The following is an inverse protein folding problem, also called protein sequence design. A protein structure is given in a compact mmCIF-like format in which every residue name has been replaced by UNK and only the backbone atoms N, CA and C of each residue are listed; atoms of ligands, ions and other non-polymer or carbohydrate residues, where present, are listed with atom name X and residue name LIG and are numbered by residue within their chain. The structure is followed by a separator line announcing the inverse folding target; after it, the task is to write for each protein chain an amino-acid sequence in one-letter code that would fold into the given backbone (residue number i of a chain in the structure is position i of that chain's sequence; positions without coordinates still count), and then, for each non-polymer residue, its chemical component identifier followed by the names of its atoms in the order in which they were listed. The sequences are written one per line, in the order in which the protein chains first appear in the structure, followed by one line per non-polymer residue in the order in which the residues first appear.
data_IF_761362530193
#
_entry.id   IF_761362530193
#
_cell.length_a   1.000
_cell.length_b   1.000
_cell.length_c   1.000
_cell.angle_alpha   90.00
_cell.angle_beta   90.00
_cell.angle_gamma   90.00
#
_symmetry.space_group_name_H-M   'P 1'
#
loop_
_entity.id
_entity.type
_entity.pdbx_description
1 polymer ?
#
# COMPACT_ATOMS: atom_id res chain seq x y z
N UNK A 1 -2.26 9.92 -10.46
CA UNK A 1 -2.76 9.07 -9.65
C UNK A 1 -2.30 9.48 -8.16
N UNK A 2 -3.28 9.14 -7.42
CA UNK A 2 -2.47 9.23 -5.60
C UNK A 2 -2.73 7.62 -5.07
N UNK A 3 -2.33 7.22 -4.54
CA UNK A 3 -1.65 5.75 -4.05
C UNK A 3 -1.79 6.56 -2.14
N UNK A 4 -2.44 5.17 -1.49
CA UNK A 4 -2.16 5.30 -0.21
C UNK A 4 -1.58 4.48 0.55
N UNK A 5 -0.55 4.06 0.65
CA UNK A 5 0.36 3.04 2.18
C UNK A 5 0.32 3.26 3.25
N UNK A 6 -0.69 2.14 3.65
CA UNK A 6 -0.51 1.87 5.32
C UNK A 6 0.18 0.46 5.73
N UNK A 7 1.09 0.99 6.65
CA UNK A 7 2.10 0.43 7.13
C UNK A 7 2.14 0.09 8.58
N UNK A 8 1.54 -0.94 9.13
CA UNK A 8 1.37 -1.92 10.08
C UNK A 8 2.23 -1.77 11.49
N UNK A 9 1.98 -1.92 12.39
CA UNK A 9 3.36 -2.36 13.54
C UNK A 9 3.37 -3.28 13.45
N UNK A 10 2.08 -4.71 12.96
CA UNK A 10 2.50 -6.06 12.70
C UNK A 10 3.45 -6.40 11.39
N UNK A 11 3.96 -5.04 10.67
CA UNK A 11 4.95 -5.60 9.76
C UNK A 11 3.84 -5.57 8.37
N UNK A 12 2.62 -6.01 8.14
CA UNK A 12 1.60 -5.64 7.12
C UNK A 12 1.64 -4.31 5.87
N UNK A 13 1.71 -4.16 4.89
CA UNK A 13 1.16 -3.17 4.21
C UNK A 13 0.07 -3.51 3.12
N UNK A 14 -0.64 -2.45 3.19
CA UNK A 14 -1.73 -2.54 2.49
C UNK A 14 -1.66 -0.80 1.42
N UNK A 15 -1.47 -1.42 -0.04
CA UNK A 15 -2.21 -0.18 -0.92
C UNK A 15 -3.34 -0.13 -0.92
N UNK A 16 -3.94 1.52 -1.40
CA UNK A 16 -5.23 1.44 -1.42
C UNK A 16 -5.16 2.71 -2.57
N UNK A 17 -6.02 2.85 -3.19
CA UNK A 17 -6.84 3.84 -4.11
C UNK A 17 -7.81 4.11 -3.83
N UNK A 18 -8.46 5.21 -3.98
CA UNK A 18 -10.33 5.21 -3.79
C UNK A 18 -9.93 7.05 -4.73
N UNK A 19 -10.25 6.76 -5.99
CA UNK A 19 -11.01 7.81 -7.20
C UNK A 19 -12.16 7.67 -7.35
N UNK A 20 -12.94 8.60 -7.82
CA UNK A 20 -14.05 9.36 -8.87
C UNK A 20 -13.42 8.90 -10.25
N UNK A 21 -13.88 7.54 -11.10
CA UNK A 21 -13.52 7.34 -12.12
C UNK A 21 -14.68 7.16 -13.45
N UNK A 22 -14.62 7.66 -14.76
CA UNK A 22 -15.07 8.04 -15.85
C UNK A 22 -14.57 6.69 -16.74
N UNK A 23 -15.44 5.97 -17.13
CA UNK A 23 -15.34 5.26 -18.47
C UNK A 23 -16.50 4.30 -18.50
N UNK A 24 -16.38 2.88 -19.60
CA UNK A 24 -16.74 1.80 -19.16
C UNK A 24 -15.86 1.14 -18.49
N UNK A 25 -14.30 1.07 -18.72
CA UNK A 25 -13.46 0.09 -18.51
C UNK A 25 -12.31 0.85 -17.87
N UNK A 26 -11.32 1.26 -17.03
CA UNK A 26 -10.22 2.01 -16.85
C UNK A 26 -9.40 0.99 -16.44
N UNK A 27 -8.19 1.44 -17.72
CA UNK A 27 -6.86 0.42 -16.95
C UNK A 27 -5.65 0.79 -15.72
N UNK A 28 -5.94 0.37 -14.59
CA UNK A 28 -5.28 0.85 -13.38
C UNK A 28 -3.93 0.67 -13.01
N UNK A 29 -2.92 1.46 -13.71
CA UNK A 29 -1.56 1.03 -12.85
C UNK A 29 -1.30 0.87 -11.94
N UNK A 30 -1.24 -0.35 -10.81
CA UNK A 30 -0.71 -0.29 -10.23
C UNK A 30 1.01 -0.04 -9.72
N UNK A 31 1.12 0.43 -8.50
CA UNK A 31 2.16 1.08 -8.02
C UNK A 31 3.64 -0.04 -7.72
N UNK A 32 3.25 -1.29 -7.48
CA UNK A 32 3.93 -2.15 -6.51
C UNK A 32 2.87 -3.18 -7.24
N UNK A 33 4.26 -4.70 -7.48
CA UNK A 33 3.50 -5.87 -8.01
C UNK A 33 2.71 -6.21 -6.80
N UNK A 34 1.60 -7.03 -6.96
CA UNK A 34 0.28 -7.46 -5.57
C UNK A 34 1.16 -8.59 -5.31
N UNK A 35 1.35 -9.04 -4.32
CA UNK A 35 1.33 -10.15 -3.41
C UNK A 35 -0.09 -11.59 -3.78
N UNK A 36 -1.26 -10.92 -3.47
CA UNK A 36 -2.52 -11.45 -4.02
C UNK A 36 -3.70 -10.59 -4.81
N UNK A 37 -4.60 -11.42 -5.31
CA UNK A 37 -5.48 -10.74 -6.31
C UNK A 37 -6.12 -9.70 -5.25
N UNK A 38 -5.96 -8.05 -6.00
CA UNK A 38 -5.96 -6.88 -5.37
C UNK A 38 -7.75 -7.37 -5.62
N UNK A 39 -8.51 -6.61 -4.64
CA UNK A 39 -10.14 -6.13 -4.22
C UNK A 39 -10.08 -5.12 -4.89
N UNK A 40 -11.24 -5.05 -5.81
CA UNK A 40 -12.10 -3.90 -6.32
C UNK A 40 -13.21 -3.84 -6.60
N UNK A 41 -13.71 -2.42 -5.92
CA UNK A 41 -15.19 -2.18 -5.25
C UNK A 41 -15.31 -1.04 -6.50
N UNK A 42 -16.57 -1.07 -6.80
CA UNK A 42 -17.14 -0.45 -7.62
C UNK A 42 -18.17 0.49 -6.68
N UNK A 43 -18.18 1.68 -6.27
CA UNK A 43 -19.37 2.56 -5.27
C UNK A 43 -19.13 1.48 -4.44
N UNK A 44 -18.17 0.85 -3.48
CA UNK A 44 -18.50 0.40 -2.15
C UNK A 44 -19.07 -1.71 -2.39
N UNK A 45 -19.47 -2.02 -4.11
CA UNK A 45 -19.80 -3.37 -4.30
C UNK A 45 -18.73 -3.92 -4.89
N UNK A 46 -17.98 -5.29 -4.28
CA UNK A 46 -17.18 -5.79 -5.24
C UNK A 46 -17.59 -5.85 -6.82
N UNK A 47 -16.53 -5.80 -7.85
CA UNK A 47 -16.70 -6.15 -8.90
C UNK A 47 -15.41 -6.91 -9.43
N UNK A 48 -15.68 -7.63 -10.78
CA UNK A 48 -14.53 -8.42 -10.77
C UNK A 48 -13.51 -7.52 -11.80
N UNK A 49 -12.26 -7.45 -11.62
CA UNK A 49 -10.89 -6.90 -12.39
C UNK A 49 -10.09 -7.88 -12.84
N UNK A 50 -9.45 -7.23 -13.89
CA UNK A 50 -8.30 -8.35 -14.45
C UNK A 50 -7.07 -7.72 -14.17
N UNK A 51 -6.31 -8.37 -13.99
CA UNK A 51 -4.73 -8.58 -13.51
C UNK A 51 -4.15 -8.70 -14.66
N UNK A 52 -3.77 -8.21 -15.31
CA UNK A 52 -2.33 -7.80 -16.86
C UNK A 52 -1.16 -7.18 -16.79
N UNK A 53 -0.04 -7.93 -15.55
CA UNK A 53 1.02 -7.80 -14.92
C UNK A 53 0.89 -6.85 -14.47
N UNK A 54 1.34 -5.48 -14.64
CA UNK A 54 1.40 -4.43 -13.41
C UNK A 54 -0.16 -3.79 -13.61
N UNK A 55 -1.00 -3.78 -14.88
CA UNK A 55 -2.13 -2.70 -14.63
C UNK A 55 -3.33 -3.92 -14.92
N UNK A 56 -4.53 -3.25 -13.98
CA UNK A 56 -5.33 -3.48 -13.06
C UNK A 56 -6.53 -3.01 -14.18
N UNK A 57 -7.65 -4.31 -14.92
CA UNK A 57 -8.26 -3.33 -15.99
C UNK A 57 -9.96 -3.70 -14.65
N UNK A 58 -10.32 -2.23 -14.89
CA UNK A 58 -11.62 -2.22 -13.59
C UNK A 58 -12.86 -2.13 -14.39
N UNK A 59 -13.70 -2.51 -14.34
CA UNK A 59 -15.19 -1.88 -14.90
C UNK A 59 -15.40 -0.96 -14.16
N UNK A 60 -15.58 0.39 -14.57
CA UNK A 60 -16.37 1.55 -13.93
C UNK A 60 -17.52 1.86 -14.45
N UNK A 61 -18.17 1.51 -15.76
CA UNK A 61 -19.53 1.57 -15.84
C UNK A 61 -20.11 3.13 -15.81
N UNK A 62 -19.63 4.05 -15.95
CA UNK A 62 -19.89 5.15 -16.90
C UNK A 62 -18.99 5.97 -15.39
N UNK A 63 -19.77 6.43 -14.25
CA UNK A 63 -19.09 7.05 -13.50
C UNK A 63 -19.46 7.00 -12.07
N UNK A 64 -18.38 6.49 -11.25
CA UNK A 64 -18.10 5.57 -10.12
C UNK A 64 -16.57 5.61 -9.52
N UNK A 65 -16.77 5.84 -8.07
CA UNK A 65 -15.66 6.00 -7.02
C UNK A 65 -15.26 4.30 -6.95
N UNK A 66 -14.21 4.06 -7.47
CA UNK A 66 -13.39 3.09 -7.36
C UNK A 66 -12.39 3.09 -6.52
N UNK A 67 -12.59 1.55 -5.64
CA UNK A 67 -11.79 1.14 -4.45
C UNK A 67 -10.66 0.33 -4.61
N UNK A 68 -9.25 0.25 -4.73
CA UNK A 68 -8.30 -0.97 -4.51
C UNK A 68 -7.92 -1.20 -3.82
N UNK A 69 -7.95 -2.10 -3.01
CA UNK A 69 -6.47 -2.50 -1.86
C UNK A 69 -5.92 -3.92 -1.84
N UNK A 70 -4.82 -4.02 -1.82
CA UNK A 70 -3.59 -5.20 -2.05
C UNK A 70 -2.66 -4.91 -0.74
N UNK A 71 -2.37 -6.01 -1.31
CA UNK A 71 -0.96 -6.17 -0.10
C UNK A 71 0.62 -6.56 -1.80
N UNK A 72 1.29 -5.26 -1.23
CA UNK A 72 2.00 -5.57 -2.46
C UNK A 72 3.42 -6.50 -2.20
N UNK A 73 4.16 -7.09 -3.11
CA UNK A 73 5.11 -7.97 -2.76
C UNK A 73 6.18 -7.66 -2.45
N UNK A 74 6.81 -7.76 -0.99
CA UNK A 74 7.81 -7.22 -0.30
C UNK A 74 8.80 -7.96 -0.07
N UNK A 75 10.35 -8.02 -0.29
CA UNK A 75 11.45 -8.34 0.18
C UNK A 75 12.03 -8.23 1.52
N UNK A 76 12.33 -9.25 2.29
CA UNK A 76 12.87 -9.32 3.41
C UNK A 76 14.15 -9.37 3.81
N UNK A 77 15.13 -8.03 3.95
CA UNK A 77 16.83 -8.53 4.31
C UNK A 77 17.30 -7.80 5.15
N UNK A 78 17.55 -8.71 6.58
CA UNK A 78 18.27 -8.15 7.48
C UNK A 78 17.29 -7.60 8.62
N UNK A 79 15.71 -7.96 8.66
CA UNK A 79 14.50 -7.88 9.71
C UNK A 79 14.01 -6.02 9.04
N UNK A 80 14.38 -5.59 7.98
CA UNK A 80 14.15 -4.67 7.12
C UNK A 80 13.03 -5.26 6.08
N UNK A 81 11.67 -4.88 5.92
CA UNK A 81 10.60 -4.86 4.95
C UNK A 81 11.16 -3.47 3.50
N UNK A 82 11.18 -4.10 2.75
CA UNK A 82 11.25 -3.29 1.32
C UNK A 82 10.39 -3.79 0.04
N UNK A 83 9.75 -2.08 -0.50
CA UNK A 83 9.19 -3.07 -1.21
C UNK A 83 9.40 -1.57 -2.44
N UNK A 84 9.31 -2.14 -4.15
CA UNK A 84 9.44 -0.68 -5.12
C UNK A 84 7.94 -0.24 -5.47
N UNK A 85 8.34 1.45 -5.38
CA UNK A 85 6.76 1.62 -5.80
C UNK A 85 7.18 2.67 -7.23
N UNK A 86 6.27 2.76 -8.11
CA UNK A 86 6.73 3.54 -9.66
C UNK A 86 6.21 5.11 -9.57
N UNK A 87 6.31 5.48 -10.64
CA UNK A 87 5.87 7.10 -10.65
C UNK A 87 4.69 7.33 -9.64
N UNK A 88 4.30 8.11 -9.24
CA UNK A 88 3.17 8.73 -8.52
C UNK A 88 3.73 9.83 -7.46
N UNK A 89 2.26 9.39 -6.50
CA UNK A 89 1.73 11.00 -5.54
C UNK A 89 1.74 9.98 -4.91
N UNK A 90 1.87 9.14 -3.23
CA UNK A 90 2.27 8.48 -2.06
C UNK A 90 1.60 9.21 -1.11
N UNK A 91 0.36 8.81 -0.22
CA UNK A 91 0.54 9.32 1.20
C UNK A 91 0.78 8.27 1.53
N UNK A 92 1.60 8.12 2.76
CA UNK A 92 2.17 7.12 3.50
C UNK A 92 2.15 7.04 4.67
N UNK A 93 1.52 5.95 5.56
CA UNK A 93 0.71 6.66 6.71
C UNK A 93 1.27 5.40 7.68
N UNK A 94 2.52 4.97 8.25
CA UNK A 94 2.96 4.46 9.26
C UNK A 94 2.70 4.73 10.37
N UNK A 95 2.21 3.19 11.10
CA UNK A 95 1.51 2.99 12.60
C UNK A 95 3.24 3.41 13.48
N UNK A 96 3.04 3.50 15.17
CA UNK A 96 3.81 3.65 16.06
C UNK A 96 4.60 2.06 15.66
N UNK A 97 5.79 2.35 16.51
CA UNK A 97 6.91 1.13 16.17
C UNK A 97 6.59 0.86 14.98
N UNK A 98 6.88 1.68 14.05
CA UNK A 98 7.59 0.96 12.16
C UNK A 98 8.53 2.14 12.56
N UNK A 99 9.77 1.92 11.84
CA UNK A 99 10.67 2.52 11.06
C UNK A 99 10.95 2.60 9.72
N UNK A 100 10.58 3.91 9.32
CA UNK A 100 10.46 3.80 7.89
C UNK A 100 12.24 4.39 7.22
N UNK A 101 12.33 4.03 6.31
CA UNK A 101 13.36 4.03 5.31
C UNK A 101 13.01 4.50 3.86
N UNK A 102 12.33 5.18 3.42
CA UNK A 102 11.97 4.99 1.96
C UNK A 102 13.43 6.38 1.05
N UNK A 103 13.40 5.69 0.24
CA UNK A 103 14.07 6.34 -0.97
C UNK A 103 13.68 6.99 -1.67
N UNK A 104 11.94 6.99 -1.59
CA UNK A 104 11.51 8.01 -2.56
C UNK A 104 11.48 9.61 -2.35
N UNK A 105 10.99 10.43 -3.17
CA UNK A 105 11.13 12.18 -2.75
C UNK A 105 10.55 12.47 -1.65
N UNK A 106 10.57 12.63 -0.76
CA UNK A 106 9.52 13.60 0.26
C UNK A 106 9.05 14.59 0.19
N UNK A 107 7.72 15.04 -0.25
CA UNK A 107 7.27 16.25 -0.26
C UNK A 107 6.91 16.94 1.46
N UNK A 108 6.39 15.92 2.14
CA UNK A 108 6.02 16.46 2.98
C UNK A 108 6.10 16.10 4.54
N UNK A 109 6.36 16.27 5.50
CA UNK A 109 5.91 14.87 6.44
C UNK A 109 5.39 15.32 8.04
N UNK A 110 4.26 14.87 8.78
CA UNK A 110 3.98 15.13 10.06
C UNK A 110 4.07 14.09 10.90
N UNK A 111 4.21 14.41 11.84
CA UNK A 111 3.83 13.21 12.92
C UNK A 111 2.34 13.42 13.37
N UNK A 112 1.49 12.57 13.40
CA UNK A 112 0.46 12.42 14.46
C UNK A 112 -0.27 11.44 15.53
N UNK A 113 0.27 11.57 16.17
CA UNK A 113 -0.17 10.88 17.69
C UNK A 113 1.08 9.95 17.24
N UNK A 114 0.84 8.57 17.55
CA UNK A 114 1.94 7.45 17.06
C UNK A 114 2.48 7.79 15.98
N UNK A 115 1.36 7.74 14.41
CA UNK A 115 1.64 7.45 13.23
C UNK A 115 1.98 8.24 13.32
N UNK A 116 3.23 8.59 11.84
CA UNK A 116 3.78 9.45 10.41
C UNK A 116 3.46 9.24 9.88
N UNK A 117 2.67 10.64 9.18
CA UNK A 117 2.26 10.55 7.88
C UNK A 117 3.21 11.50 6.90
N UNK A 118 3.04 10.79 5.78
CA UNK A 118 4.26 11.61 4.36
C UNK A 118 3.71 11.52 3.10
N UNK A 119 4.09 12.64 2.82
CA UNK A 119 3.80 12.69 1.37
C UNK A 119 4.81 12.77 0.60
N UNK A 120 5.15 11.83 -0.50
CA UNK A 120 6.37 11.51 -1.26
C UNK A 120 5.86 11.16 -2.72
N UNK A 121 6.80 11.15 -3.75
CA UNK A 121 6.91 11.19 -5.00
C UNK A 121 7.96 10.18 -5.33
N UNK A 122 7.14 9.27 -6.05
CA UNK A 122 7.74 8.07 -6.60
C UNK A 122 8.39 8.29 -7.44
N UNK A 123 9.54 7.73 -8.57
CA UNK A 123 9.60 6.20 -8.55
C UNK A 123 10.97 5.77 -6.79
N UNK A 124 10.83 4.80 -6.62
CA UNK A 124 11.71 4.43 -4.95
C UNK A 124 11.33 3.35 -4.74
N UNK A 125 11.90 3.17 -3.52
CA UNK A 125 11.48 1.93 -2.52
C UNK A 125 10.93 2.83 -1.24
N UNK A 126 10.51 1.77 -0.48
CA UNK A 126 9.49 2.13 0.77
C UNK A 126 10.05 0.97 1.46
N UNK A 127 11.23 1.31 2.25
CA UNK A 127 11.88 0.34 3.12
C UNK A 127 11.63 0.84 4.42
N UNK A 128 11.22 -0.33 5.32
CA UNK A 128 10.40 -0.27 6.78
C UNK A 128 11.05 -1.54 7.51
N UNK A 129 11.19 -1.09 9.18
CA UNK A 129 11.33 -2.37 10.17
C UNK A 129 9.91 -2.21 11.37
N UNK A 130 9.96 -3.07 11.63
CA UNK A 130 9.04 -3.10 13.28
C UNK A 130 10.07 -2.99 14.16
N UNK A 131 9.46 -2.21 15.39
CA UNK A 131 10.65 -2.12 16.26
C UNK A 131 9.68 -2.88 17.38
N UNK A 132 10.76 -4.23 17.55
CA UNK A 132 9.51 -5.16 18.44
C UNK A 132 10.21 -6.50 18.89
N UNK A 133 10.68 -6.73 17.80
CA UNK A 133 11.42 -8.10 18.59
C UNK A 133 12.91 -7.69 18.86
N UNK A 134 12.59 -7.98 20.27
CA UNK A 134 13.94 -8.36 20.52
C UNK A 134 14.43 -9.65 19.93
N UNK A 135 15.68 -9.91 18.82
CA UNK A 135 16.16 -11.12 18.68
C UNK A 135 17.14 -11.34 19.72
N UNK A 136 17.23 -11.60 20.92
CA UNK A 136 18.17 -12.27 21.50
C UNK A 136 19.41 -12.69 20.88
N UNK A 137 20.56 -12.01 20.58
CA UNK A 137 21.52 -12.37 19.77
C UNK A 137 22.07 -13.71 20.59
N UNK A 138 21.34 -15.04 19.68
CA UNK A 138 22.51 -16.37 20.31
C UNK A 138 23.89 -15.68 19.89
N UNK A 139 24.91 -15.93 21.34
CA UNK A 139 25.77 -16.23 21.04
C UNK A 139 25.83 -17.48 20.47
N UNK A 140 26.47 -17.21 19.26
CA UNK A 140 27.39 -18.59 18.76
C UNK A 140 28.48 -18.55 19.12
N UNK A 141 28.57 -20.14 20.02
CA UNK A 141 29.77 -19.92 20.56
C UNK A 141 31.09 -19.30 20.33
N UNK A 142 31.69 -18.98 21.45
CA UNK A 142 32.58 -18.54 21.48
C UNK A 142 34.09 -19.87 20.85
N UNK A 143 35.24 -19.75 20.49
CA UNK A 143 35.76 -20.71 20.18
C UNK A 143 36.85 -20.64 21.46
N UNK A 144 36.53 -21.82 22.13
CA UNK A 144 37.53 -22.37 23.35
C UNK A 144 39.31 -22.29 22.25
N UNK A 145 40.25 -21.56 23.03
CA UNK A 145 41.53 -21.90 22.64
C UNK A 145 42.13 -23.49 23.72
N UNK A 146 42.27 -24.19 22.71
CA UNK A 146 42.75 -25.12 22.95
C UNK A 146 44.05 -25.57 22.73
N UNK A 147 45.09 -25.74 23.84
CA UNK A 147 46.62 -25.63 23.27
C UNK A 147 47.47 -26.73 23.29
N UNK A 148 48.42 -26.96 21.82
CA UNK A 148 48.67 -27.61 21.07
C UNK A 148 49.68 -28.61 21.96
N UNK A 149 49.95 -30.36 21.75
CA UNK A 149 51.03 -30.55 21.53
C UNK A 149 50.50 -32.22 20.57
N UNK A 150 52.27 -32.13 19.82
CA UNK A 150 52.61 -32.98 18.95
C UNK A 150 52.36 -34.14 17.71
N UNK A 151 53.10 -34.12 16.75
CA UNK A 151 54.23 -34.52 16.65
C UNK A 151 54.55 -34.42 14.82
N UNK A 152 56.03 -34.24 14.73
CA UNK A 152 56.17 -34.45 13.23
C UNK A 152 56.53 -35.71 12.88
N UNK A 153 55.98 -36.08 11.41
CA UNK A 153 57.20 -36.72 10.63
C UNK A 153 56.74 -36.61 8.82
N UNK A 154 57.83 -35.90 8.76
CA UNK A 154 58.25 -35.67 7.37
C UNK A 154 58.40 -37.04 6.07
N UNK A 155 57.64 -36.90 5.12
CA UNK A 155 58.00 -37.36 3.79
C UNK A 155 57.71 -36.60 2.53
N UNK A 156 59.05 -36.29 2.26
CA UNK A 156 59.03 -35.79 0.07
C UNK A 156 58.67 -37.06 -0.47
N UNK A 157 57.79 -36.59 -1.85
CA UNK A 157 58.35 -36.57 -3.29
C UNK A 157 56.74 -36.31 -4.39
N UNK A 158 57.25 -35.64 -5.34
CA UNK A 158 56.55 -35.61 -6.16
C UNK A 158 57.80 -36.64 -7.72
N UNK A 159 57.44 -36.84 -8.72
CA UNK A 159 55.97 -36.99 -9.45
C UNK A 159 55.79 -38.06 -10.24
N UNK A 160 54.78 -38.06 -11.17
CA UNK A 160 54.39 -38.51 -12.52
C UNK A 160 53.42 -39.68 -12.86
N UNK A 161 52.45 -39.61 -13.16
CA UNK A 161 51.42 -40.27 -14.56
C UNK A 161 51.26 -41.91 -14.04
N UNK A 162 49.90 -42.15 -14.91
CA UNK A 162 49.61 -42.78 -15.76
C UNK A 162 47.91 -43.05 -15.68
N UNK A 163 47.32 -42.35 -16.70
CA UNK A 163 46.05 -43.27 -17.61
C UNK A 163 44.75 -43.88 -16.84
N UNK A 164 43.57 -43.55 -17.03
CA UNK A 164 42.95 -44.32 -17.76
C UNK A 164 41.16 -44.16 -17.27
N UNK A 165 40.70 -43.39 -18.77
CA UNK A 165 39.23 -43.77 -19.08
C UNK A 165 38.16 -43.22 -17.66
N UNK A 166 36.75 -42.86 -18.40
CA UNK A 166 36.09 -42.01 -19.40
C UNK A 166 34.60 -41.68 -18.84
N UNK A 167 34.37 -40.70 -19.44
CA UNK A 167 32.69 -40.91 -20.14
C UNK A 167 31.89 -39.55 -19.79
N UNK A 168 31.62 -38.72 -20.86
CA UNK A 168 30.40 -38.65 -21.47
C UNK A 168 30.04 -36.87 -21.14
N UNK A 169 30.08 -36.05 -21.94
CA UNK A 169 28.92 -35.18 -22.52
C UNK A 169 28.68 -33.96 -21.91
N UNK A 170 29.09 -32.65 -22.13
CA UNK A 170 28.42 -31.31 -22.20
C UNK A 170 28.08 -30.82 -23.42
N UNK A 171 26.84 -30.58 -23.72
CA UNK A 171 26.53 -30.10 -25.29
C UNK A 171 26.08 -28.13 -24.85
N UNK A 172 27.34 -27.50 -24.93
CA UNK A 172 26.79 -26.69 -26.34
C UNK A 172 25.96 -25.64 -26.55
N UNK A 173 26.29 -24.54 -27.02
CA UNK A 173 26.90 -23.47 -27.90
C UNK A 173 26.77 -22.07 -28.08
N UNK A 174 27.48 -21.40 -28.28
CA UNK A 174 27.33 -19.64 -28.99
C UNK A 174 27.22 -19.81 -30.51
N UNK A 175 25.89 -18.74 -30.70
CA UNK A 175 25.47 -17.82 -31.73
C UNK A 175 26.43 -18.55 -33.08
N UNK A 176 25.93 -18.61 -34.54
CA UNK A 176 26.06 -17.28 -35.43
C UNK A 176 24.92 -17.64 -36.88
N UNK A 177 24.47 -16.03 -37.17
CA UNK A 177 23.81 -15.67 -38.42
C UNK A 177 23.64 -16.94 -39.71
N UNK A 178 22.53 -16.71 -40.06
CA UNK A 178 22.34 -16.13 -41.49
C UNK A 178 21.27 -16.25 -42.18
N UNK A 179 20.56 -15.32 -42.91
CA UNK A 179 19.45 -14.83 -44.09
C UNK A 179 18.62 -16.02 -44.97
N UNK A 180 17.68 -15.44 -45.68
CA UNK A 180 16.87 -15.70 -46.89
C UNK A 180 15.61 -16.74 -46.68
N UNK A 181 14.64 -16.19 -47.07
CA UNK A 181 13.65 -15.52 -48.24
C UNK A 181 12.10 -16.51 -48.60
N UNK A 182 11.33 -15.63 -48.05
CA UNK A 182 10.02 -15.12 -49.73
C UNK A 182 8.90 -16.88 -48.81
N UNK A 183 7.28 -15.95 -48.54
CA UNK A 183 6.86 -16.66 -49.35
C UNK A 183 5.32 -17.72 -49.38
N UNK A 184 4.67 -17.60 -48.24
CA UNK A 184 3.22 -17.76 -48.90
C UNK A 184 1.68 -16.91 -48.46
N UNK A 185 0.99 -16.29 -48.71
CA UNK A 185 -0.19 -16.11 -48.10
C UNK A 185 -1.17 -17.04 -48.03
N UNK A 186 -2.63 -17.22 -47.60
CA UNK A 186 -3.97 -17.78 -47.93
C UNK A 186 -4.65 -17.08 -46.48
N UNK A 187 -5.73 -16.62 -46.30
CA UNK A 187 -6.53 -15.90 -45.74
C UNK A 187 -8.19 -16.81 -45.32
N UNK A 188 -8.24 -16.29 -44.49
CA UNK A 188 -9.76 -16.33 -44.20
C UNK A 188 -10.87 -17.78 -44.42
N UNK A 189 -11.82 -17.95 -43.29
CA UNK A 189 -13.34 -18.22 -43.06
C UNK A 189 -13.88 -18.14 -41.94
N UNK A 190 -15.02 -17.33 -42.51
CA UNK A 190 -16.20 -16.79 -40.79
C UNK A 190 -17.05 -18.19 -40.48
N UNK A 191 -17.50 -18.24 -39.25
CA UNK A 191 -19.17 -18.49 -39.53
C UNK A 191 -20.11 -18.11 -38.44
N UNK A 192 -20.70 -17.17 -38.60
CA UNK A 192 -21.67 -16.82 -37.01
C UNK A 192 -22.84 -17.76 -37.27
N UNK A 193 -23.57 -18.19 -36.01
CA UNK A 193 -25.26 -18.22 -35.22
C UNK A 193 -25.66 -18.93 -36.81
N UNK A 194 -26.73 -19.36 -36.13
CA UNK A 194 -27.62 -18.66 -35.15
C UNK A 194 -29.09 -19.46 -33.62
N UNK A 195 -29.72 -18.71 -33.22
CA UNK A 195 -31.18 -18.31 -32.91
C UNK A 195 -32.11 -20.05 -32.20
N UNK A 196 -32.61 -19.63 -30.74
CA UNK A 196 -33.82 -19.26 -30.70
C UNK A 196 -34.87 -20.90 -30.08
N UNK A 197 -35.31 -21.23 -29.18
CA UNK A 197 -36.79 -21.03 -28.45
C UNK A 197 -37.35 -22.76 -27.86
N UNK A 198 -37.56 -22.80 -26.67
CA UNK A 198 -39.10 -23.30 -26.16
C UNK A 198 -39.10 -25.24 -26.75
N UNK A 199 -38.89 -25.53 -25.29
CA UNK A 199 -40.72 -26.40 -25.23
C UNK A 199 -40.18 -27.15 -23.60
N UNK A 200 -41.29 -26.96 -22.68
CA UNK A 200 -41.28 -27.66 -21.59
C UNK A 200 -42.38 -29.46 -22.26
N UNK A 201 -41.69 -30.44 -21.66
CA UNK A 201 -43.05 -31.57 -21.52
C UNK A 201 -42.63 -31.94 -20.06
N UNK A 202 -43.66 -32.00 -19.85
CA UNK A 202 -44.27 -33.27 -18.61
C UNK A 202 -44.21 -34.95 -19.09
N UNK A 203 -44.28 -35.54 -18.57
CA UNK A 203 -44.59 -37.12 -18.73
C UNK A 203 -44.21 -37.86 -16.98
N UNK A 204 -45.30 -38.27 -16.80
CA UNK A 204 -45.80 -38.97 -15.78
C UNK A 204 -45.58 -40.47 -15.79
N UNK A 205 -45.11 -41.33 -14.08
CA UNK A 205 -45.26 -42.82 -13.51
C UNK A 205 -44.20 -43.44 -14.39
N UNK A 206 -43.96 -44.28 -13.93
CA UNK A 206 -44.53 -45.87 -13.14
C UNK A 206 -43.97 -45.98 -11.68
N UNK A 207 -43.88 -46.23 -10.24
CA UNK A 207 -43.70 -46.61 -9.53
C UNK A 207 -42.92 -48.31 -9.24
N UNK A 208 -42.16 -48.25 -8.17
CA UNK A 208 -41.46 -49.61 -7.73
C UNK A 208 -40.79 -49.54 -6.55
N UNK A 209 -41.43 -50.15 -5.56
CA UNK A 209 -40.93 -50.49 -3.97
C UNK A 209 -40.55 -49.48 -2.71
N UNK A 210 -41.31 -50.02 -2.29
CA UNK A 210 -40.95 -49.07 -0.63
C UNK A 210 -40.18 -49.96 0.76
N UNK A 211 -39.40 -49.62 1.16
CA UNK A 211 -39.35 -49.41 3.05
C UNK A 211 -39.53 -50.67 3.33
N UNK A 212 -38.11 -50.81 4.47
CA UNK A 212 -37.75 -51.23 5.89
C UNK A 212 -36.55 -51.05 6.03
N UNK A 213 -36.45 -49.84 6.87
CA UNK A 213 -35.59 -49.78 8.66
C UNK A 213 -34.28 -49.86 8.80
N UNK A 214 -34.41 -48.61 9.91
CA UNK A 214 -33.80 -48.59 11.03
C UNK A 214 -31.76 -49.39 11.43
N UNK A 215 -30.80 -48.73 11.17
CA UNK A 215 -30.38 -48.61 12.24
C UNK A 215 -29.03 -48.34 12.47
N UNK A 216 -28.40 -47.65 13.57
CA UNK A 216 -27.27 -46.70 13.90
C UNK A 216 -26.12 -47.83 14.22
N UNK A 217 -24.72 -47.09 13.16
CA UNK A 217 -23.65 -47.62 13.92
C UNK A 217 -22.79 -46.58 13.11
N UNK A 218 -21.91 -45.72 13.81
CA UNK A 218 -20.66 -45.20 13.98
C UNK A 218 -19.27 -45.25 12.88
N UNK A 219 -19.25 -44.40 12.84
CA UNK A 219 -17.47 -44.04 11.91
C UNK A 219 -17.05 -42.84 12.08
N UNK A 220 -15.83 -42.52 13.07
CA UNK A 220 -14.99 -41.10 13.44
C UNK A 220 -14.51 -41.06 12.05
N UNK A 221 -14.27 -40.15 11.54
CA UNK A 221 -12.67 -39.14 11.00
C UNK A 221 -12.96 -38.05 11.55
N UNK A 222 -12.05 -37.61 12.53
CA UNK A 222 -11.55 -36.15 13.01
C UNK A 222 -11.06 -35.27 11.96
N UNK A 223 -11.13 -33.83 11.71
CA UNK A 223 -10.50 -33.20 10.96
C UNK A 223 -10.51 -31.76 11.25
N UNK A 224 -10.17 -31.46 12.42
CA UNK A 224 -9.79 -30.00 12.99
C UNK A 224 -10.53 -28.60 12.85
N UNK A 225 -11.53 -28.18 13.43
CA UNK A 225 -12.40 -27.09 13.34
C UNK A 225 -11.02 -25.70 13.34
N UNK A 226 -10.91 -25.12 12.75
CA UNK A 226 -10.63 -24.06 12.80
C UNK A 226 -11.43 -22.44 13.01
N UNK A 227 -11.38 -22.47 14.20
CA UNK A 227 -12.33 -20.83 14.55
C UNK A 227 -11.68 -19.74 14.00
N UNK A 228 -12.42 -18.96 13.02
CA UNK A 228 -12.17 -17.86 12.82
C UNK A 228 -12.09 -16.76 14.05
N UNK A 229 -11.35 -16.06 14.15
CA UNK A 229 -11.34 -15.09 15.11
C UNK A 229 -11.96 -13.83 14.70
N UNK A 230 -13.38 -13.16 15.08
CA UNK A 230 -13.68 -12.27 15.15
C UNK A 230 -13.34 -10.70 15.30
N UNK A 231 -12.17 -11.04 15.83
CA UNK A 231 -11.46 -9.36 15.76
C UNK A 231 -10.92 -8.75 14.70
N UNK A 232 -10.44 -9.64 13.74
CA UNK A 232 -9.28 -9.28 12.50
C UNK A 232 -11.02 -8.03 11.95
N UNK A 233 -12.01 -8.49 11.82
CA UNK A 233 -12.98 -7.60 10.53
C UNK A 233 -13.22 -6.31 11.90
N UNK A 234 -13.40 -6.34 12.86
CA UNK A 234 -13.51 -5.23 13.65
C UNK A 234 -12.17 -3.85 13.47
N UNK A 235 -10.55 -4.59 13.92
CA UNK A 235 -10.01 -4.09 12.95
C UNK A 235 -9.98 -3.15 11.47
N UNK A 236 -9.69 -3.97 10.59
CA UNK A 236 -10.45 -3.33 9.10
C UNK A 236 -11.29 -2.54 9.35
N UNK A 237 -12.14 -2.25 10.05
CA UNK A 237 -13.28 -1.06 9.78
C UNK A 237 -12.95 0.00 10.62
N UNK A 238 -11.91 -0.08 11.56
CA UNK A 238 -11.58 1.16 12.54
C UNK A 238 -10.42 1.52 11.72
N UNK A 239 -9.70 1.03 11.23
CA UNK A 239 -8.56 1.53 9.82
C UNK A 239 -9.18 2.40 8.98
N UNK A 240 -9.68 1.35 8.26
CA UNK A 240 -10.09 2.20 7.31
C UNK A 240 -11.71 3.59 8.05
N UNK A 241 -12.10 3.50 8.38
CA UNK A 241 -12.46 4.75 9.77
C UNK A 241 -11.63 6.27 9.74
N UNK A 242 -10.62 5.48 10.36
CA UNK A 242 -9.52 6.46 10.66
C UNK A 242 -8.78 7.07 9.41
N UNK A 243 -8.56 5.99 8.22
CA UNK A 243 -7.99 6.90 7.31
C UNK A 243 -9.20 7.44 6.40
N UNK A 244 -10.23 7.50 6.69
CA UNK A 244 -11.55 8.20 5.69
C UNK A 244 -11.72 9.73 6.71
N UNK A 245 -11.28 9.57 8.24
CA UNK A 245 -11.22 10.45 8.72
C UNK A 245 -10.28 11.29 9.15
N UNK A 246 -8.93 10.74 8.77
CA UNK A 246 -7.83 11.34 8.54
C UNK A 246 -7.80 12.28 6.80
N UNK A 247 -8.25 11.44 5.78
CA UNK A 247 -8.46 12.04 4.96
C UNK A 247 -9.85 13.19 4.77
N UNK A 248 -10.79 13.22 5.51
CA UNK A 248 -11.94 13.90 5.62
C UNK A 248 -10.87 15.23 6.20
N UNK A 249 -10.96 15.22 7.33
CA UNK A 249 -10.00 15.59 8.38
C UNK A 249 -8.79 16.51 8.05
N UNK A 250 -7.78 16.32 6.43
CA UNK A 250 -6.87 16.97 5.95
C UNK A 250 -8.19 17.32 4.69
N UNK A 251 -8.70 16.78 4.25
CA UNK A 251 -9.54 17.43 3.09
C UNK A 251 -10.58 18.68 3.75
N UNK A 252 -11.03 18.96 5.11
CA UNK A 252 -11.45 19.73 5.78
C UNK A 252 -10.60 20.80 6.31
N UNK A 253 -9.20 20.43 6.61
CA UNK A 253 -8.37 21.09 7.05
C UNK A 253 -7.64 21.81 5.34
N UNK A 254 -8.08 21.45 4.68
CA UNK A 254 -7.49 21.80 3.22
C UNK A 254 -8.65 23.19 2.67
N UNK A 255 -10.16 22.64 2.82
CA UNK A 255 -11.19 23.48 2.67
C UNK A 255 -11.08 24.56 3.19
N UNK A 256 -10.78 24.77 4.76
CA UNK A 256 -10.82 25.59 5.87
C UNK A 256 -9.63 26.48 5.64
N UNK A 257 -8.74 26.23 4.53
CA UNK A 257 -7.12 27.29 3.99
C UNK A 257 -7.85 27.61 2.85
N UNK A 258 -8.23 26.87 1.88
CA UNK A 258 -9.31 27.22 0.98
C UNK A 258 -10.40 28.57 0.76
N UNK A 259 -10.57 28.83 1.83
CA UNK A 259 -11.79 29.90 2.63
C UNK A 259 -11.80 31.00 2.59
N UNK A 260 -10.16 31.23 3.02
CA UNK A 260 -9.66 32.32 3.88
C UNK A 260 -9.85 33.55 2.24
N UNK A 261 -10.16 34.88 2.65
CA UNK A 261 -9.99 35.90 1.65
C UNK A 261 -9.00 36.60 2.15
N UNK A 262 -8.46 37.75 1.04
CA UNK A 262 -6.77 37.89 0.62
C UNK A 262 -6.18 38.53 2.21
N UNK A 263 -7.37 39.27 2.71
CA UNK A 263 -7.05 39.95 3.84
C UNK A 263 -6.83 39.35 4.62
N UNK A 264 -7.04 38.11 4.90
CA UNK A 264 -7.33 37.08 6.18
C UNK A 264 -5.62 36.29 5.83
N UNK A 265 -5.39 36.21 4.59
CA UNK A 265 -4.25 35.68 4.23
C UNK A 265 -3.08 36.02 4.50
N UNK A 266 -3.08 37.48 4.27
CA UNK A 266 -2.05 38.86 4.43
C UNK A 266 -1.76 38.93 6.24
N UNK A 267 -2.57 38.88 6.77
CA UNK A 267 -2.76 38.88 8.55
C UNK A 267 -2.26 37.59 9.12
N UNK A 268 -2.49 36.52 8.33
CA UNK A 268 -2.27 34.96 8.83
C UNK A 268 -0.18 35.22 8.25
N UNK A 269 -0.46 35.12 6.85
CA UNK A 269 1.17 34.95 6.64
C UNK A 269 1.94 35.79 7.48
N UNK A 270 1.70 37.33 7.74
CA UNK A 270 2.40 38.32 8.95
C UNK A 270 2.36 37.60 9.82
N UNK A 271 1.29 36.96 10.89
CA UNK A 271 1.96 36.52 11.88
C UNK A 271 2.86 35.29 11.95
N UNK A 272 2.43 34.49 11.04
CA UNK A 272 3.29 33.27 10.55
C UNK A 272 4.88 33.58 10.90
N UNK A 273 5.35 34.76 10.19
CA UNK A 273 6.44 35.48 9.96
C UNK A 273 7.39 35.90 11.20
N UNK A 274 6.51 36.44 12.23
CA UNK A 274 6.54 37.24 13.12
C UNK A 274 6.95 36.18 14.37
N UNK A 275 5.76 35.50 14.70
CA UNK A 275 5.84 34.46 15.72
C UNK A 275 4.44 34.96 16.21
N UNK A 276 3.80 36.04 16.03
CA UNK A 276 2.57 36.59 17.13
C UNK A 276 2.87 38.14 17.44
N UNK A 277 1.94 38.83 17.43
CA UNK A 277 2.04 40.47 17.37
C UNK A 277 0.93 40.87 17.58
N UNK A 278 0.68 42.17 18.52
CA UNK A 278 -0.16 43.01 18.58
C UNK A 278 -1.05 43.44 17.85
N UNK A 279 -2.66 43.59 17.48
CA UNK A 279 -3.57 43.83 16.61
C UNK A 279 -3.19 45.09 16.30
N UNK A 280 -2.69 45.99 16.77
CA UNK A 280 -2.62 47.03 16.24
C UNK A 280 -1.08 47.21 15.77
N UNK A 281 -0.47 46.18 15.78
CA UNK A 281 1.43 46.01 15.27
C UNK A 281 0.96 45.75 14.19
N UNK A 282 0.17 44.44 13.90
CA UNK A 282 -0.23 43.90 12.39
C UNK A 282 -1.35 44.70 11.62
N UNK A 283 -2.10 45.71 12.25
CA UNK A 283 -2.85 47.03 12.07
C UNK A 283 -1.81 47.97 10.99
N UNK A 284 -0.52 48.83 11.91
CA UNK A 284 0.22 49.27 11.24
C UNK A 284 1.14 48.89 10.18
N UNK A 285 1.52 47.20 10.57
CA UNK A 285 2.91 46.42 9.37
C UNK A 285 1.82 46.70 7.99
N UNK A 286 0.31 46.36 8.16
CA UNK A 286 -0.04 45.44 6.95
C UNK A 286 -0.67 47.03 6.41
N UNK A 287 -0.64 48.47 7.06
CA UNK A 287 -1.15 49.18 6.40
C UNK A 287 -2.92 49.00 6.25
N UNK A 288 -3.28 48.54 7.28
CA UNK A 288 -5.03 47.94 6.78
C UNK A 288 -5.79 48.91 8.23
N UNK A 289 -7.08 49.33 8.31
CA UNK A 289 -7.68 49.57 9.59
C UNK A 289 -7.85 48.38 10.32
N UNK A 290 -7.49 48.68 11.80
CA UNK A 290 -7.60 48.45 12.51
C UNK A 290 -8.98 47.72 13.10
N UNK A 291 -10.25 47.83 12.79
CA UNK A 291 -11.16 47.39 12.51
C UNK A 291 -11.41 46.05 11.73
N UNK A 292 -10.42 46.24 10.76
CA UNK A 292 -10.42 45.58 9.77
C UNK A 292 -9.39 44.43 10.14
N UNK A 293 -8.60 44.21 10.50
CA UNK A 293 -7.77 43.59 11.34
C UNK A 293 -8.54 42.60 12.48
N UNK A 294 -9.31 42.94 13.00
CA UNK A 294 -9.97 42.67 14.62
C UNK A 294 -11.14 41.71 13.67
N UNK A 295 -11.76 41.89 12.95
CA UNK A 295 -12.77 41.25 11.96
C UNK A 295 -12.30 39.55 11.52
N UNK A 296 -10.56 39.81 10.59
CA UNK A 296 -9.77 38.79 9.98
C UNK A 296 -9.06 38.16 11.12
N UNK A 297 -9.02 39.00 12.63
CA UNK A 297 -7.85 37.62 13.33
C UNK A 297 -9.43 37.03 14.11
N UNK A 298 -10.50 37.33 14.52
CA UNK A 298 -11.74 36.89 14.80
C UNK A 298 -12.47 35.38 14.03
N UNK A 299 -12.34 35.45 12.74
CA UNK A 299 -12.70 34.87 11.57
C UNK A 299 -11.42 34.04 11.71
N UNK A 300 -9.93 34.24 11.86
CA UNK A 300 -8.78 33.32 11.58
C UNK A 300 -8.79 32.37 13.17
N UNK A 301 -9.36 33.14 13.76
CA UNK A 301 -9.60 32.10 15.52
C UNK A 301 -10.84 31.53 15.39
N UNK A 302 -11.93 31.41 14.79
CA UNK A 302 -12.90 30.73 14.71
C UNK A 302 -12.84 29.76 13.67
N UNK A 303 -12.05 30.07 12.45
CA UNK A 303 -11.27 28.68 11.94
C UNK A 303 -10.34 27.82 13.04
N UNK A 304 -9.59 28.64 13.58
CA UNK A 304 -8.61 27.49 14.30
C UNK A 304 -7.59 27.87 13.99
N UNK A 305 -6.99 28.67 12.90
CA UNK A 305 -5.80 28.91 12.34
C UNK A 305 -5.00 29.97 13.52
N UNK A 306 -5.51 30.81 14.56
CA UNK A 306 -5.16 31.78 15.29
C UNK A 306 -5.52 31.58 16.81
N UNK A 307 -4.38 32.10 18.11
CA UNK A 307 -5.02 31.79 19.46
C UNK A 307 -5.16 33.01 19.49
N UNK A 308 -6.08 33.68 20.46
CA UNK A 308 -6.14 35.18 20.84
C UNK A 308 -5.63 35.12 22.61
N UNK A 309 -4.81 35.92 22.59
CA UNK A 309 -4.67 36.22 24.29
C UNK A 309 -4.38 37.75 25.01
N UNK A 310 -5.07 37.81 26.13
CA UNK A 310 -4.88 39.04 26.35
C UNK A 310 -3.58 39.45 27.12
N UNK A 311 -2.94 40.17 26.41
CA UNK A 311 -1.29 40.86 27.52
C UNK A 311 -1.41 42.09 27.34
N UNK A 312 -1.05 42.77 28.48
CA UNK A 312 -0.75 43.73 28.78
C UNK A 312 -2.33 44.97 28.32
N UNK A 313 -3.56 44.47 28.63
CA UNK A 313 -4.63 45.06 28.26
C UNK A 313 -5.04 44.70 26.83
N UNK A 314 -3.80 44.01 26.27
CA UNK A 314 -4.14 44.32 24.50
C UNK A 314 -3.92 43.04 24.24
N UNK A 315 -5.36 42.41 22.56
CA UNK A 315 -4.89 41.62 22.42
C UNK A 315 -3.65 41.10 21.03
N UNK A 316 -2.97 39.94 21.75
CA UNK A 316 -1.93 39.36 21.07
C UNK A 316 -2.29 38.03 20.50
N UNK A 317 -1.70 38.18 19.18
CA UNK A 317 -2.41 37.12 18.44
C UNK A 317 -0.62 36.50 17.89
N UNK A 318 -1.30 35.06 18.24
CA UNK A 318 -0.34 33.86 18.02
C UNK A 318 -1.02 33.02 16.84
N UNK A 319 0.05 32.45 15.64
CA UNK A 319 -0.38 31.65 15.24
C UNK A 319 -0.59 30.29 15.25
N UNK A 320 -1.30 29.03 14.87
CA UNK A 320 -1.68 27.83 15.62
C UNK A 320 -0.93 26.97 14.76
#
# INVERSE_FOLDING_TARGET
MIWIILIFVNGTVLLLFNQTLVGSVYSLPLPSPPLSAPVVLNNGTPVPAVLNGSVLEVPVLGRAVVTVKYVPRVATVGGTLSFNVSDGLYLIWAQGGVALLPTVKILNYTKSGDAVLMVAEGPGAIAYAVQGTRTTAQTLGQPTKQAVNQTATQTTATPQMTQTASNVSAVQTTAHAATQTATTAASITQQATPYTTYASSTSTAVAGHASSSSSAATGQTSVAGGRAHPDAALALLFAAAAVVAIIAVLALRGRARSDLNDTDRMVLSYLRRVGGAYESEVARALGIPRTTVFKSVRRLERAGLVAVEKRDGRNFVAPK
#
